data_IF_922227332881
#
_entry.id   IF_922227332881
#
_cell.length_a   1.000
_cell.length_b   1.000
_cell.length_c   1.000
_cell.angle_alpha   90.00
_cell.angle_beta   90.00
_cell.angle_gamma   90.00
#
_symmetry.space_group_name_H-M   'P 1'
#
loop_
_entity.id
_entity.type
_entity.pdbx_description
1 polymer ?
#
# COMPACT_ATOMS: atom_id res chain seq x y z
N UNK A 1 14.11 -59.09 -3.31
CA UNK A 1 13.25 -59.46 -4.51
C UNK A 1 11.54 -60.27 -3.90
N UNK A 2 11.07 -59.47 -3.06
CA UNK A 2 9.65 -59.63 -3.37
C UNK A 2 8.45 -58.45 -2.98
N UNK A 3 8.02 -58.27 -4.31
CA UNK A 3 6.97 -57.53 -4.06
C UNK A 3 5.32 -57.63 -3.63
N UNK A 4 5.54 -56.16 -3.39
CA UNK A 4 4.35 -55.99 -2.27
C UNK A 4 3.32 -55.42 -2.71
N UNK A 5 2.46 -55.46 -3.26
CA UNK A 5 0.76 -55.50 -3.93
C UNK A 5 0.09 -54.59 -2.90
N UNK A 6 -0.48 -53.18 -3.04
CA UNK A 6 -1.07 -52.99 -3.06
C UNK A 6 -2.30 -52.63 -3.68
N UNK A 7 -3.72 -53.60 -2.97
CA UNK A 7 -5.11 -53.37 -3.64
C UNK A 7 -5.63 -52.20 -3.03
N UNK A 8 -6.59 -51.54 -3.23
CA UNK A 8 -6.95 -50.07 -3.13
C UNK A 8 -7.24 -50.01 -1.71
N UNK A 9 -7.50 -49.18 -0.94
CA UNK A 9 -8.13 -48.51 0.32
C UNK A 9 -8.36 -46.91 -0.23
N UNK A 10 -9.83 -46.99 -0.82
CA UNK A 10 -10.78 -45.89 -0.33
C UNK A 10 -10.76 -45.38 1.17
N UNK A 11 -10.35 -44.30 1.08
CA UNK A 11 -10.96 -43.58 2.05
C UNK A 11 -10.74 -41.97 1.62
N UNK A 12 -11.88 -41.35 1.50
CA UNK A 12 -12.60 -40.06 0.89
C UNK A 12 -11.77 -39.41 2.24
N UNK A 13 -10.82 -38.41 1.84
CA UNK A 13 -10.50 -37.45 3.09
C UNK A 13 -11.80 -36.33 1.65
N UNK A 14 -12.53 -36.38 2.41
CA UNK A 14 -13.45 -34.62 2.89
C UNK A 14 -12.68 -34.22 2.55
N UNK A 15 -12.83 -33.36 1.29
CA UNK A 15 -12.39 -32.27 0.87
C UNK A 15 -13.40 -31.34 2.01
N UNK A 16 -13.09 -30.90 2.84
CA UNK A 16 -13.40 -30.05 3.74
C UNK A 16 -13.23 -28.71 2.67
N UNK A 17 -14.09 -28.37 1.67
CA UNK A 17 -14.33 -27.02 1.22
C UNK A 17 -14.23 -25.91 1.73
N UNK A 18 -12.72 -25.85 2.26
CA UNK A 18 -12.75 -23.95 3.05
C UNK A 18 -13.46 -23.53 2.10
N UNK A 19 -15.15 -22.94 3.17
CA UNK A 19 -15.65 -21.84 2.11
C UNK A 19 -14.93 -20.60 1.65
N UNK A 20 -15.27 -19.76 0.54
CA UNK A 20 -14.69 -18.88 -0.05
C UNK A 20 -14.57 -17.35 1.44
N UNK A 21 -14.88 -17.75 2.68
CA UNK A 21 -14.26 -17.09 3.58
C UNK A 21 -12.80 -17.62 4.31
N UNK A 22 -12.59 -19.12 3.91
CA UNK A 22 -11.37 -19.35 4.75
C UNK A 22 -10.48 -18.92 3.36
N UNK A 23 -10.67 -18.91 2.21
CA UNK A 23 -9.96 -18.82 1.16
C UNK A 23 -9.87 -17.44 0.85
N UNK A 24 -10.53 -16.05 1.30
CA UNK A 24 -10.12 -14.89 1.08
C UNK A 24 -9.19 -14.47 2.16
N UNK A 25 -9.20 -14.86 3.14
CA UNK A 25 -8.65 -15.03 4.33
C UNK A 25 -7.11 -15.37 4.40
N UNK A 26 -6.87 -16.55 3.70
CA UNK A 26 -5.95 -16.76 3.36
C UNK A 26 -5.19 -16.23 2.08
N UNK A 27 -6.05 -15.58 0.96
CA UNK A 27 -5.24 -14.57 -0.01
C UNK A 27 -4.56 -13.52 0.50
N UNK A 28 -5.77 -12.91 1.30
CA UNK A 28 -5.17 -11.46 2.18
C UNK A 28 -4.25 -11.82 2.95
N UNK A 29 -4.11 -13.01 3.67
CA UNK A 29 -3.12 -13.18 4.22
C UNK A 29 -1.91 -13.46 3.87
N UNK A 30 -1.43 -14.06 2.21
CA UNK A 30 -0.65 -14.31 1.67
C UNK A 30 0.01 -13.25 1.15
N UNK A 31 -0.58 -12.28 0.28
CA UNK A 31 -0.08 -11.36 -0.40
C UNK A 31 0.38 -10.19 1.08
N UNK A 32 -0.08 -10.02 2.07
CA UNK A 32 -0.05 -9.45 3.31
C UNK A 32 1.88 -10.37 4.02
N UNK A 33 1.13 -11.69 3.81
CA UNK A 33 2.76 -12.37 4.09
C UNK A 33 4.28 -11.81 2.80
N UNK A 34 3.56 -11.94 2.05
CA UNK A 34 5.10 -11.69 1.09
C UNK A 34 5.12 -10.17 1.15
N UNK A 35 4.20 -9.20 1.04
CA UNK A 35 4.78 -8.30 1.06
C UNK A 35 5.44 -7.54 2.63
N UNK A 36 5.16 -8.01 3.45
CA UNK A 36 5.84 -8.15 5.11
C UNK A 36 7.07 -8.87 5.03
N UNK A 37 7.09 -9.80 4.30
CA UNK A 37 8.91 -10.90 4.36
C UNK A 37 9.79 -9.91 3.65
N UNK A 38 9.15 -8.78 2.17
CA UNK A 38 9.87 -8.04 1.48
C UNK A 38 10.49 -6.91 2.23
N UNK A 39 9.59 -6.15 3.22
CA UNK A 39 9.68 -5.05 3.99
C UNK A 39 10.30 -5.39 5.22
N UNK A 40 10.81 -6.66 6.04
CA UNK A 40 11.46 -7.27 6.69
C UNK A 40 12.95 -7.02 6.43
N UNK A 41 13.11 -7.71 4.79
CA UNK A 41 14.32 -7.80 4.14
C UNK A 41 14.99 -6.19 3.77
N UNK A 42 13.74 -5.31 3.60
CA UNK A 42 14.24 -4.20 3.18
C UNK A 42 15.12 -3.05 4.41
N UNK A 43 14.33 -3.71 5.26
CA UNK A 43 14.43 -2.80 6.69
C UNK A 43 16.06 -3.66 7.41
N UNK A 44 15.99 -4.92 6.95
CA UNK A 44 17.42 -5.64 7.65
C UNK A 44 18.56 -4.87 6.42
N UNK A 45 18.45 -4.98 5.51
CA UNK A 45 19.40 -4.53 4.15
C UNK A 45 19.71 -2.90 4.87
N UNK A 46 18.88 -2.07 4.93
CA UNK A 46 19.28 -0.64 5.17
C UNK A 46 19.37 -0.53 6.53
N UNK A 47 19.88 -1.57 7.40
CA UNK A 47 20.20 -1.53 8.34
C UNK A 47 22.14 -1.74 8.37
N UNK A 48 22.06 -3.03 7.92
CA UNK A 48 23.17 -3.03 7.59
C UNK A 48 23.88 -2.32 6.34
N UNK A 49 23.43 -1.36 5.30
CA UNK A 49 24.09 -0.18 5.09
C UNK A 49 24.46 1.06 5.34
N UNK A 50 23.22 1.01 6.75
CA UNK A 50 23.78 2.06 7.55
C UNK A 50 24.39 1.91 8.74
N UNK A 51 25.20 0.75 8.92
CA UNK A 51 26.03 -0.29 9.50
C UNK A 51 27.41 0.34 8.93
N UNK A 52 27.09 -0.06 8.47
CA UNK A 52 28.43 0.13 7.12
C UNK A 52 28.92 1.77 6.78
N UNK A 53 27.61 2.13 6.70
CA UNK A 53 28.11 3.72 6.19
C UNK A 53 28.81 4.32 7.70
N UNK A 54 28.45 3.92 8.97
CA UNK A 54 28.89 4.79 10.66
C UNK A 54 30.26 3.84 10.74
N UNK A 55 30.38 2.63 10.24
CA UNK A 55 31.80 1.96 10.72
C UNK A 55 32.80 2.59 10.25
N UNK A 56 32.10 2.91 8.39
CA UNK A 56 33.16 3.62 7.25
C UNK A 56 33.52 5.46 8.34
N UNK A 57 32.56 6.32 8.71
CA UNK A 57 33.07 7.38 9.10
C UNK A 57 33.98 7.52 10.11
N UNK A 58 33.93 5.97 11.15
CA UNK A 58 34.44 5.87 12.40
C UNK A 58 36.13 5.25 11.90
N UNK A 59 36.05 4.62 10.96
CA UNK A 59 37.57 4.60 10.53
C UNK A 59 38.38 5.45 9.63
N UNK A 60 37.17 6.22 8.80
CA UNK A 60 37.66 7.60 8.26
C UNK A 60 38.04 8.83 9.40
N UNK A 61 37.59 8.78 10.19
CA UNK A 61 38.10 10.00 11.41
C UNK A 61 38.90 9.72 12.29
N UNK A 62 39.37 8.11 12.38
CA UNK A 62 40.88 7.63 13.10
C UNK A 62 41.92 7.66 11.90
N UNK A 63 41.26 7.71 10.91
CA UNK A 63 42.40 7.46 9.19
C UNK A 63 42.74 8.83 9.28
N UNK A 64 41.76 9.83 9.19
CA UNK A 64 42.41 11.50 9.20
C UNK A 64 43.01 12.11 10.25
N UNK A 65 42.86 11.43 11.48
CA UNK A 65 43.73 11.84 12.83
C UNK A 65 45.10 12.66 12.63
N UNK A 66 45.39 11.58 11.62
CA UNK A 66 46.80 11.13 11.43
C UNK A 66 47.72 11.11 9.73
N UNK A 67 47.40 11.72 9.34
CA UNK A 67 47.92 11.91 7.61
C UNK A 67 47.73 13.11 7.14
N UNK A 68 48.63 13.93 6.21
CA UNK A 68 48.86 15.29 6.28
C UNK A 68 47.44 15.44 4.54
N UNK A 69 47.40 16.19 4.08
CA UNK A 69 46.23 16.62 3.39
C UNK A 69 46.15 15.73 2.07
N UNK A 70 47.12 15.44 1.42
CA UNK A 70 46.78 14.67 0.17
C UNK A 70 46.10 13.70 -0.55
N UNK A 71 45.42 12.46 0.41
CA UNK A 71 44.62 11.49 0.10
C UNK A 71 43.18 12.05 0.41
N UNK A 72 42.93 13.36 0.84
CA UNK A 72 41.91 13.67 0.94
C UNK A 72 40.67 13.85 0.54
N UNK A 73 40.94 14.47 -0.97
CA UNK A 73 39.71 14.53 -1.93
C UNK A 73 38.99 12.97 -2.59
N UNK A 74 39.84 11.99 -2.27
CA UNK A 74 39.15 10.62 -2.74
C UNK A 74 38.40 9.71 -1.51
N UNK A 75 38.74 10.24 -0.63
CA UNK A 75 38.15 10.33 1.00
C UNK A 75 37.00 11.12 1.12
N UNK A 76 36.28 12.35 0.27
CA UNK A 76 36.01 13.01 0.32
C UNK A 76 34.48 12.87 -0.63
N UNK A 77 34.81 12.56 -1.50
CA UNK A 77 33.55 12.26 -2.85
C UNK A 77 32.74 11.03 -2.06
N UNK A 78 33.30 10.09 -1.85
CA UNK A 78 32.78 8.97 -0.93
C UNK A 78 31.80 9.07 0.56
N UNK A 79 32.46 10.00 1.38
CA UNK A 79 32.30 10.55 2.50
C UNK A 79 30.66 10.85 2.32
N UNK A 80 30.78 12.24 1.55
CA UNK A 80 29.63 13.00 1.29
C UNK A 80 28.74 11.92 0.94
N UNK A 81 28.15 10.99 0.26
CA UNK A 81 27.33 10.33 -0.24
C UNK A 81 27.12 9.32 1.26
N UNK A 82 28.17 8.73 2.09
CA UNK A 82 27.16 8.26 2.70
C UNK A 82 27.12 8.87 3.94
N UNK A 83 27.47 10.14 4.28
CA UNK A 83 26.90 10.83 5.09
C UNK A 83 25.52 11.40 4.71
N UNK A 84 25.21 11.55 3.93
CA UNK A 84 23.31 11.34 3.22
C UNK A 84 22.76 10.36 3.62
N UNK A 85 23.56 9.27 3.23
CA UNK A 85 22.80 8.09 3.26
C UNK A 85 22.48 8.01 4.92
N UNK A 86 23.73 8.09 6.19
CA UNK A 86 23.62 7.84 7.32
C UNK A 86 22.62 8.71 7.89
N UNK A 87 22.44 10.00 7.53
CA UNK A 87 21.93 11.28 8.43
C UNK A 87 20.44 10.90 7.80
N UNK A 88 20.05 10.89 6.47
CA UNK A 88 19.12 11.29 6.17
C UNK A 88 18.20 10.01 5.73
N UNK A 89 18.90 8.95 4.81
CA UNK A 89 17.91 8.26 3.82
C UNK A 89 17.91 6.74 4.40
N UNK A 90 18.90 6.72 5.15
CA UNK A 90 18.90 5.23 5.94
C UNK A 90 17.88 5.42 7.23
N UNK A 91 18.06 6.23 7.95
CA UNK A 91 16.85 6.17 9.07
C UNK A 91 15.85 6.80 8.11
N UNK A 92 15.29 7.07 7.32
CA UNK A 92 14.12 7.08 6.74
C UNK A 92 13.42 5.84 5.96
N UNK A 93 14.43 5.27 5.83
CA UNK A 93 14.33 4.22 4.96
C UNK A 93 13.68 2.93 6.06
N UNK A 94 14.40 2.99 7.25
CA UNK A 94 14.16 2.49 7.92
C UNK A 94 12.95 2.69 9.05
N UNK A 95 12.33 3.73 9.06
CA UNK A 95 11.28 4.10 9.78
C UNK A 95 10.27 3.57 8.29
N UNK A 96 10.12 3.98 7.36
CA UNK A 96 9.68 3.11 6.01
C UNK A 96 8.79 2.37 6.06
N UNK A 97 10.01 0.96 6.01
CA UNK A 97 10.16 -0.56 6.11
C UNK A 97 9.94 -0.80 7.65
N UNK A 98 10.06 0.04 8.45
CA UNK A 98 9.48 -0.21 9.48
C UNK A 98 7.99 -0.46 9.82
N UNK A 99 7.51 1.30 9.80
CA UNK A 99 5.70 1.43 9.44
C UNK A 99 5.19 -0.54 8.69
N UNK A 100 5.36 -0.29 7.70
CA UNK A 100 5.03 -1.51 7.32
C UNK A 100 5.21 -3.02 7.57
N UNK A 101 6.29 -3.38 8.60
CA UNK A 101 6.78 -4.21 9.45
C UNK A 101 5.81 -4.60 10.39
N UNK A 102 5.34 -3.36 11.03
CA UNK A 102 4.25 -3.17 12.38
C UNK A 102 3.09 -4.37 12.06
N UNK A 103 2.95 -3.74 10.62
CA UNK A 103 1.40 -4.12 10.51
C UNK A 103 1.28 -6.18 10.03
N UNK A 104 2.52 -6.11 9.60
CA UNK A 104 3.05 -7.65 9.42
C UNK A 104 3.78 -8.35 10.79
N UNK A 105 3.71 -7.73 11.60
CA UNK A 105 4.31 -8.53 12.77
C UNK A 105 3.18 -8.71 13.60
N UNK A 106 1.98 -7.48 13.63
CA UNK A 106 1.00 -7.52 14.88
C UNK A 106 0.29 -9.03 14.00
N UNK A 107 0.58 -9.08 13.10
CA UNK A 107 -0.51 -10.95 11.95
C UNK A 107 0.12 -12.03 12.50
N UNK A 108 1.85 -11.82 12.80
CA UNK A 108 2.28 -12.92 13.01
C UNK A 108 2.82 -13.06 14.35
N UNK A 109 1.99 -13.01 15.38
CA UNK A 109 2.08 -12.78 16.75
C UNK A 109 2.54 -14.21 17.45
N UNK A 110 1.72 -15.70 17.30
CA UNK A 110 2.07 -17.06 17.50
C UNK A 110 3.54 -17.55 17.27
N UNK A 111 4.57 -16.77 16.37
CA UNK A 111 6.21 -17.23 16.47
C UNK A 111 7.09 -16.36 17.09
N UNK A 112 7.36 -16.56 18.35
CA UNK A 112 8.19 -16.69 19.34
C UNK A 112 9.22 -15.33 19.31
N UNK A 113 10.42 -15.65 19.94
CA UNK A 113 11.30 -14.60 20.57
C UNK A 113 11.70 -13.13 19.15
N UNK A 114 11.91 -13.96 17.65
CA UNK A 114 11.70 -13.22 16.53
C UNK A 114 10.88 -11.91 16.51
N UNK A 115 9.45 -12.27 16.90
CA UNK A 115 8.53 -10.76 17.20
C UNK A 115 9.01 -9.80 17.55
N UNK A 116 9.43 -10.35 19.10
CA UNK A 116 10.12 -9.27 19.99
C UNK A 116 11.15 -8.71 19.08
N UNK A 117 12.54 -9.15 19.02
CA UNK A 117 13.55 -8.72 18.04
C UNK A 117 13.01 -7.38 16.97
N UNK A 118 12.15 -7.71 16.21
CA UNK A 118 12.13 -6.87 15.12
C UNK A 118 10.86 -6.01 15.78
N UNK A 119 10.17 -6.04 16.50
CA UNK A 119 9.83 -4.45 17.42
C UNK A 119 10.45 -4.02 18.00
N UNK A 120 11.52 -4.31 18.89
CA UNK A 120 12.37 -3.93 19.17
C UNK A 120 13.90 -2.95 18.37
N UNK A 121 13.49 -3.35 16.81
CA UNK A 121 14.44 -2.98 15.67
C UNK A 121 13.58 -1.92 15.00
N UNK A 122 12.26 -2.19 15.29
CA UNK A 122 11.43 -0.57 14.71
C UNK A 122 11.74 0.61 15.78
N UNK A 123 11.16 0.39 16.90
CA UNK A 123 12.14 1.03 17.94
C UNK A 123 13.45 1.80 17.84
N UNK A 124 14.49 0.96 17.62
CA UNK A 124 15.85 1.51 16.97
C UNK A 124 16.01 2.49 16.11
N UNK A 125 15.25 2.21 14.95
CA UNK A 125 14.81 3.41 13.74
C UNK A 125 14.12 4.33 13.82
N UNK A 126 12.83 4.45 14.89
CA UNK A 126 12.02 5.37 15.68
C UNK A 126 13.26 6.63 16.11
N UNK A 127 13.62 5.59 16.94
CA UNK A 127 14.98 6.29 18.34
C UNK A 127 16.18 7.22 17.59
N UNK A 128 16.89 6.18 16.27
CA UNK A 128 17.56 7.02 15.49
C UNK A 128 17.43 8.26 14.65
N UNK A 129 16.08 7.97 14.01
CA UNK A 129 15.44 9.37 13.94
C UNK A 129 15.63 10.32 14.68
N UNK A 130 14.56 10.20 15.72
CA UNK A 130 14.59 11.01 16.40
C UNK A 130 15.44 11.37 17.25
N UNK A 131 16.51 11.43 17.19
CA UNK A 131 17.70 11.90 17.74
C UNK A 131 18.37 12.60 16.70
N UNK A 132 18.06 12.10 15.52
CA UNK A 132 19.25 13.23 14.42
C UNK A 132 17.89 14.27 14.33
N UNK A 133 16.68 14.25 14.22
CA UNK A 133 16.05 15.47 14.54
C UNK A 133 15.87 16.76 15.58
N UNK A 134 15.91 15.94 16.56
CA UNK A 134 16.43 16.74 17.83
C UNK A 134 17.50 17.20 18.31
N UNK A 135 18.71 16.44 17.28
CA UNK A 135 19.91 16.79 17.36
C UNK A 135 20.66 17.86 16.65
N UNK A 136 19.59 17.82 15.58
CA UNK A 136 20.05 19.07 14.60
C UNK A 136 18.99 20.40 14.84
N UNK A 137 17.49 20.09 15.33
CA UNK A 137 17.04 21.00 15.78
C UNK A 137 17.32 21.97 16.95
N UNK A 138 17.97 21.14 18.20
CA UNK A 138 18.22 21.67 19.23
C UNK A 138 19.59 22.46 18.51
N UNK A 139 20.64 21.75 17.64
CA UNK A 139 21.84 22.32 17.81
C UNK A 139 20.75 24.02 16.20
N UNK A 140 20.29 23.69 15.88
CA UNK A 140 20.18 24.50 15.29
C UNK A 140 19.61 26.05 15.79
N UNK A 141 18.76 25.35 16.92
CA UNK A 141 18.08 26.81 17.66
C UNK A 141 19.28 27.28 18.64
N UNK A 142 20.26 26.60 18.46
CA UNK A 142 21.44 27.06 19.99
C UNK A 142 22.19 28.34 18.66
N UNK A 143 22.32 27.53 17.47
CA UNK A 143 23.68 28.41 16.55
C UNK A 143 23.22 29.47 16.37
N UNK A 144 21.46 29.26 15.44
CA UNK A 144 20.55 30.38 14.96
C UNK A 144 20.54 31.79 15.97
N UNK A 145 20.03 31.10 17.56
CA UNK A 145 19.65 32.06 18.70
C UNK A 145 21.04 32.73 19.05
N UNK A 146 22.17 32.37 19.02
CA UNK A 146 23.31 32.64 18.92
C UNK A 146 24.06 33.52 18.42
N UNK A 147 23.44 33.44 16.89
CA UNK A 147 23.65 34.79 16.18
C UNK A 147 23.07 35.88 15.99
N UNK A 148 21.71 35.67 16.21
CA UNK A 148 20.57 36.89 16.66
C UNK A 148 20.73 37.38 17.81
N UNK A 149 21.67 37.09 18.69
CA UNK A 149 22.30 38.07 20.11
C UNK A 149 23.42 38.58 19.91
N UNK A 150 24.34 37.71 19.33
CA UNK A 150 25.51 38.14 18.58
C UNK A 150 25.94 39.59 17.63
N UNK A 151 24.58 39.70 16.88
CA UNK A 151 24.30 40.64 15.25
C UNK A 151 23.12 40.63 15.15
N UNK A 152 22.05 41.85 15.74
CA UNK A 152 20.92 42.25 15.68
C UNK A 152 20.76 43.01 14.50
N UNK A 153 21.18 42.60 13.13
CA UNK A 153 20.96 43.45 12.13
C UNK A 153 19.66 43.23 11.66
N UNK A 154 18.84 44.08 11.29
CA UNK A 154 17.39 44.14 10.89
C UNK A 154 17.19 43.19 9.40
N UNK A 155 18.51 42.98 8.59
CA UNK A 155 18.27 42.19 7.25
C UNK A 155 18.16 40.77 7.67
N UNK A 156 18.86 40.22 8.81
CA UNK A 156 18.83 39.03 9.06
C UNK A 156 17.78 38.64 9.78
N UNK A 157 17.02 39.22 10.36
CA UNK A 157 15.65 38.81 10.72
C UNK A 157 14.61 38.02 10.53
N UNK A 158 14.19 38.70 9.60
CA UNK A 158 13.44 37.13 8.87
C UNK A 158 13.85 35.90 8.39
N UNK A 159 15.18 35.62 7.82
CA UNK A 159 15.70 34.16 7.57
C UNK A 159 16.42 33.19 8.67
N UNK A 160 16.88 34.52 9.79
CA UNK A 160 16.84 33.92 11.63
C UNK A 160 15.29 33.39 12.20
N UNK A 161 14.95 34.13 11.45
CA UNK A 161 13.24 33.59 12.61
C UNK A 161 12.98 32.22 11.44
N UNK A 162 13.05 32.74 10.65
CA UNK A 162 12.37 31.33 9.51
C UNK A 162 13.78 29.90 9.68
N UNK A 163 14.52 30.41 10.00
CA UNK A 163 15.63 29.14 10.54
C UNK A 163 15.60 28.63 12.15
N UNK A 164 15.07 29.61 13.11
CA UNK A 164 14.67 28.62 14.19
C UNK A 164 12.78 28.35 14.15
N UNK A 165 12.16 28.90 13.68
CA UNK A 165 11.03 27.90 13.39
C UNK A 165 11.28 26.51 12.58
N UNK A 166 12.12 26.73 11.94
CA UNK A 166 12.67 24.89 11.00
C UNK A 166 13.29 24.51 12.42
N UNK A 167 14.26 24.83 12.98
CA UNK A 167 14.68 24.09 14.39
C UNK A 167 13.87 23.60 15.02
N UNK A 168 13.09 24.30 15.64
CA UNK A 168 11.99 23.84 16.51
C UNK A 168 10.82 22.74 15.67
N UNK A 169 10.44 23.05 14.87
CA UNK A 169 9.74 22.07 13.77
C UNK A 169 10.69 20.49 13.74
N UNK A 170 11.83 20.54 13.61
CA UNK A 170 12.95 19.26 13.82
C UNK A 170 12.86 18.85 14.72
N UNK A 171 12.77 19.67 16.28
CA UNK A 171 12.76 19.20 17.56
C UNK A 171 11.85 18.44 17.91
N UNK A 172 10.27 19.53 17.45
CA UNK A 172 9.25 18.85 18.02
C UNK A 172 8.74 17.34 17.23
N UNK A 173 9.11 17.22 16.14
CA UNK A 173 9.22 16.01 15.40
C UNK A 173 9.15 14.84 15.90
N UNK A 174 10.71 15.11 16.22
CA UNK A 174 12.53 14.02 17.16
C UNK A 174 11.66 14.15 17.96
N UNK A 175 10.87 14.90 19.18
CA UNK A 175 10.68 14.91 20.29
C UNK A 175 9.27 13.82 20.41
N UNK A 176 8.63 14.00 19.39
CA UNK A 176 6.94 13.12 19.15
C UNK A 176 7.40 11.54 18.37
N UNK A 177 8.69 11.47 17.91
CA UNK A 177 8.94 10.02 17.30
C UNK A 177 9.53 9.64 18.61
N UNK A 178 10.54 10.11 19.50
CA UNK A 178 11.40 9.43 20.63
C UNK A 178 10.26 9.00 21.44
N UNK A 179 9.36 9.96 21.72
CA UNK A 179 7.95 9.54 22.41
C UNK A 179 6.85 8.43 21.99
N UNK A 180 7.11 7.85 20.43
CA UNK A 180 6.15 6.80 20.14
C UNK A 180 6.73 5.81 20.16
N UNK A 181 8.43 5.98 19.91
CA UNK A 181 9.40 5.04 20.43
C UNK A 181 9.24 4.31 21.76
N UNK A 182 8.98 5.12 22.63
CA UNK A 182 9.08 4.82 24.16
C UNK A 182 7.45 4.50 24.32
N UNK A 183 6.17 5.11 24.01
CA UNK A 183 5.28 4.47 23.98
C UNK A 183 4.72 3.60 23.16
N UNK A 184 5.14 2.15 24.04
CA UNK A 184 4.49 0.82 23.44
C UNK A 184 3.54 1.02 22.83
N UNK A 185 3.21 1.86 21.75
CA UNK A 185 1.58 1.51 20.76
C UNK A 185 1.79 0.14 20.74
N UNK A 186 0.89 -0.56 21.00
CA UNK A 186 -0.37 -1.50 20.16
C UNK A 186 -0.94 -1.24 19.61
N UNK A 187 -0.42 -0.95 18.28
CA UNK A 187 -1.21 -0.37 17.14
C UNK A 187 -2.07 -1.76 17.11
N UNK A 188 -3.11 -1.29 16.79
CA UNK A 188 -4.55 -2.31 16.92
C UNK A 188 -4.23 -3.99 17.41
N UNK A 189 -5.11 -4.29 17.93
CA UNK A 189 -5.22 -5.32 18.70
C UNK A 189 -6.01 -6.47 17.12
N UNK A 190 -5.30 -7.36 16.80
CA UNK A 190 -5.73 -8.76 16.28
C UNK A 190 -7.20 -8.73 15.89
N UNK A 191 -8.08 -8.92 17.26
CA UNK A 191 -9.28 -8.53 17.13
C UNK A 191 -10.31 -7.56 16.83
N UNK A 192 -9.18 -6.21 16.97
CA UNK A 192 -9.82 -5.28 15.71
C UNK A 192 -9.74 -4.84 14.23
N UNK A 193 -8.62 -5.75 14.07
CA UNK A 193 -8.41 -5.83 12.33
C UNK A 193 -9.15 -7.16 12.16
N UNK A 194 -9.31 -8.19 12.59
CA UNK A 194 -10.18 -9.15 12.61
C UNK A 194 -11.55 -8.90 12.20
N UNK A 195 -11.92 -8.05 13.52
CA UNK A 195 -13.42 -7.84 13.56
C UNK A 195 -13.75 -6.53 12.04
N UNK A 196 -12.75 -5.91 12.25
CA UNK A 196 -12.73 -4.61 10.78
C UNK A 196 -13.15 -5.74 9.27
N UNK A 197 -12.32 -6.05 9.60
CA UNK A 197 -12.49 -6.93 8.14
C UNK A 197 -13.35 -7.89 8.08
N UNK A 198 -13.54 -8.69 8.92
CA UNK A 198 -15.28 -9.52 8.91
C UNK A 198 -16.21 -8.46 8.82
N UNK A 199 -16.48 -7.24 9.58
CA UNK A 199 -17.47 -5.94 9.55
C UNK A 199 -17.40 -5.59 8.37
N UNK A 200 -16.25 -5.47 7.63
CA UNK A 200 -16.20 -4.96 5.92
C UNK A 200 -16.39 -6.16 5.00
N UNK A 201 -16.34 -7.19 5.43
CA UNK A 201 -17.13 -8.62 4.79
C UNK A 201 -18.65 -8.69 4.59
N UNK A 202 -19.24 -8.69 6.19
CA UNK A 202 -20.32 -8.57 6.53
C UNK A 202 -21.19 -7.45 5.77
N UNK A 203 -20.78 -6.03 6.03
CA UNK A 203 -21.36 -5.05 5.39
C UNK A 203 -20.92 -5.79 3.57
N UNK A 204 -20.34 -5.42 2.59
CA UNK A 204 -19.89 -6.36 1.72
C UNK A 204 -21.24 -7.24 1.32
N UNK A 205 -21.13 -8.12 2.36
CA UNK A 205 -22.46 -8.99 2.06
C UNK A 205 -23.79 -8.42 2.04
N UNK A 206 -24.13 -8.01 2.96
CA UNK A 206 -25.01 -7.24 3.23
C UNK A 206 -25.55 -6.45 2.21
N UNK A 207 -24.66 -5.85 1.78
CA UNK A 207 -25.09 -4.24 0.16
C UNK A 207 -25.35 -5.80 -1.01
N UNK A 208 -24.04 -6.85 -1.01
CA UNK A 208 -24.71 -7.67 -2.06
C UNK A 208 -26.15 -8.17 -1.97
N UNK A 209 -26.65 -8.77 -0.77
CA UNK A 209 -27.78 -9.69 -0.01
C UNK A 209 -28.93 -8.52 -0.22
N UNK A 210 -28.68 -6.82 -0.21
CA UNK A 210 -29.94 -5.66 -0.70
C UNK A 210 -29.47 -5.02 -1.82
N UNK A 211 -28.67 -5.75 -2.93
CA UNK A 211 -29.19 -5.43 -4.53
C UNK A 211 -30.64 -5.06 -4.77
N UNK A 212 -31.32 -4.03 -4.80
CA UNK A 212 -32.58 -3.31 -5.67
C UNK A 212 -32.26 -2.52 -6.13
N UNK A 213 -32.51 -3.27 -7.97
CA UNK A 213 -32.32 -2.49 -8.74
C UNK A 213 -33.30 -1.58 -8.98
N UNK A 214 -34.42 -1.77 -8.26
CA UNK A 214 -35.59 -0.56 -8.54
C UNK A 214 -35.20 0.53 -8.50
N UNK A 215 -34.62 0.58 -6.75
CA UNK A 215 -34.11 1.72 -6.64
C UNK A 215 -33.02 2.71 -6.95
N UNK A 216 -32.43 1.88 -7.38
CA UNK A 216 -31.16 2.31 -8.67
C UNK A 216 -31.97 3.01 -9.90
N UNK A 217 -33.06 1.98 -10.73
CA UNK A 217 -33.57 2.39 -11.95
C UNK A 217 -34.71 4.21 -11.33
N UNK A 218 -34.87 3.60 -10.26
CA UNK A 218 -35.61 5.25 -10.38
C UNK A 218 -34.25 6.08 -9.92
N UNK A 219 -33.33 6.45 -9.29
CA UNK A 219 -32.70 7.58 -9.31
C UNK A 219 -32.05 7.56 -10.11
N UNK A 220 -31.83 7.13 -11.07
CA UNK A 220 -31.19 7.05 -13.23
C UNK A 220 -32.19 7.96 -13.85
N UNK A 221 -33.57 7.51 -13.33
CA UNK A 221 -34.88 7.91 -14.23
C UNK A 221 -35.27 6.74 -15.70
N UNK A 222 -34.30 5.78 -15.38
CA UNK A 222 -34.07 4.87 -16.65
C UNK A 222 -33.62 3.57 -16.43
N UNK A 223 -34.14 2.28 -16.89
CA UNK A 223 -34.01 1.37 -16.81
C UNK A 223 -32.42 0.88 -16.91
N UNK A 224 -32.51 -0.18 -16.48
CA UNK A 224 -30.97 -0.70 -16.15
C UNK A 224 -30.59 -2.24 -17.35
N UNK A 225 -29.24 -1.96 -17.55
CA UNK A 225 -29.59 -2.77 -19.07
C UNK A 225 -29.64 -4.42 -18.78
N UNK A 226 -30.47 -5.12 -19.07
CA UNK A 226 -30.81 -6.63 -18.40
C UNK A 226 -29.68 -7.83 -18.24
N UNK A 227 -28.39 -7.46 -19.20
CA UNK A 227 -26.89 -8.13 -19.40
C UNK A 227 -26.45 -7.46 -17.67
N UNK A 228 -27.08 -6.48 -17.11
CA UNK A 228 -25.88 -6.02 -16.66
C UNK A 228 -26.26 -6.55 -15.02
N UNK A 229 -28.08 -6.19 -15.43
CA UNK A 229 -28.71 -6.99 -13.96
C UNK A 229 -28.48 -8.36 -13.91
N UNK A 230 -28.40 -9.35 -15.01
CA UNK A 230 -27.83 -10.97 -15.25
C UNK A 230 -26.20 -11.19 -14.45
N UNK A 231 -25.48 -10.30 -14.79
CA UNK A 231 -24.05 -10.13 -14.39
C UNK A 231 -24.30 -10.13 -12.80
N UNK A 232 -25.07 -8.75 -12.06
CA UNK A 232 -25.22 -8.93 -10.81
C UNK A 232 -25.87 -10.11 -10.02
N UNK A 233 -26.80 -11.00 -10.56
CA UNK A 233 -27.91 -11.14 -10.00
C UNK A 233 -27.14 -12.88 -9.07
N UNK A 234 -27.59 -12.99 -8.07
CA UNK A 234 -26.94 -14.22 -7.01
C UNK A 234 -26.54 -15.29 -7.86
N UNK A 235 -25.82 -16.10 -7.93
CA UNK A 235 -25.03 -17.42 -8.80
C UNK A 235 -24.78 -16.87 -9.70
N UNK A 236 -24.58 -15.55 -10.46
CA UNK A 236 -23.60 -15.09 -11.61
C UNK A 236 -22.20 -15.82 -11.59
N UNK A 237 -21.64 -16.44 -12.13
CA UNK A 237 -20.11 -16.71 -12.42
C UNK A 237 -19.16 -15.26 -12.06
N UNK A 238 -19.82 -14.20 -12.55
CA UNK A 238 -18.76 -12.75 -12.46
C UNK A 238 -18.64 -12.36 -11.46
N UNK A 239 -19.73 -12.56 -10.27
CA UNK A 239 -19.72 -11.98 -8.55
C UNK A 239 -18.65 -13.27 -7.87
N UNK A 240 -18.45 -14.31 -8.57
CA UNK A 240 -17.31 -14.81 -7.63
C UNK A 240 -15.78 -14.67 -7.26
N UNK A 241 -15.54 -14.94 -8.76
CA UNK A 241 -14.12 -14.69 -8.99
C UNK A 241 -13.25 -13.50 -9.27
N UNK A 242 -12.06 -13.18 -9.70
CA UNK A 242 -11.59 -12.23 -10.74
C UNK A 242 -11.40 -12.65 -11.82
N UNK A 243 -11.53 -12.06 -13.36
CA UNK A 243 -11.57 -12.45 -14.42
C UNK A 243 -10.79 -11.67 -15.14
N UNK A 244 -9.44 -12.54 -15.82
CA UNK A 244 -8.59 -12.00 -16.62
C UNK A 244 -9.53 -11.97 -18.22
N UNK A 245 -10.13 -11.26 -18.83
CA UNK A 245 -10.99 -10.91 -20.14
C UNK A 245 -10.01 -10.98 -21.65
N UNK A 246 -10.23 -11.71 -22.25
CA UNK A 246 -9.37 -11.59 -23.80
C UNK A 246 -10.72 -11.28 -24.77
N UNK A 247 -10.05 -9.81 -25.04
CA UNK A 247 -11.42 -9.36 -25.99
C UNK A 247 -10.90 -10.11 -27.63
N UNK A 248 -11.75 -10.62 -28.46
CA UNK A 248 -12.05 -10.86 -29.65
C UNK A 248 -12.35 -9.84 -30.61
N UNK A 249 -12.17 -9.70 -31.73
CA UNK A 249 -12.50 -8.70 -32.61
C UNK A 249 -12.34 -7.15 -31.95
N UNK A 250 -11.56 -6.70 -31.17
CA UNK A 250 -10.80 -5.48 -31.29
C UNK A 250 -9.68 -5.52 -32.57
N UNK A 251 -9.28 -3.82 -32.62
CA UNK A 251 -8.16 -3.82 -33.43
C UNK A 251 -6.78 -4.43 -32.57
N UNK A 252 -6.70 -4.27 -31.59
CA UNK A 252 -5.91 -4.92 -31.06
C UNK A 252 -6.35 -6.12 -29.98
N UNK A 253 -6.00 -7.50 -30.43
CA UNK A 253 -6.33 -8.72 -29.82
C UNK A 253 -5.34 -9.65 -29.54
N UNK A 254 -3.93 -8.45 -28.48
CA UNK A 254 -3.20 -8.85 -27.83
C UNK A 254 -3.48 -8.06 -26.22
N UNK A 255 -4.60 -7.18 -26.30
CA UNK A 255 -5.03 -6.11 -25.04
C UNK A 255 -5.69 -7.08 -24.01
N UNK A 256 -5.76 -7.61 -23.02
CA UNK A 256 -5.70 -8.24 -21.42
C UNK A 256 -6.39 -7.24 -20.30
N UNK A 257 -8.25 -7.49 -20.14
CA UNK A 257 -8.40 -6.48 -19.28
C UNK A 257 -8.36 -7.82 -18.03
N UNK A 258 -8.28 -6.94 -16.79
CA UNK A 258 -8.53 -7.70 -15.48
C UNK A 258 -9.54 -7.05 -14.61
N UNK A 259 -10.44 -7.78 -14.15
CA UNK A 259 -11.39 -7.33 -13.22
C UNK A 259 -11.30 -8.28 -11.73
N UNK A 260 -11.19 -7.07 -10.76
CA UNK A 260 -10.58 -7.86 -9.47
C UNK A 260 -11.64 -8.04 -8.55
N UNK A 261 -12.61 -6.90 -8.38
CA UNK A 261 -13.93 -6.80 -8.02
C UNK A 261 -15.03 -6.24 -8.56
N UNK A 262 -16.33 -7.06 -8.86
CA UNK A 262 -17.24 -6.40 -9.20
C UNK A 262 -17.82 -5.07 -8.35
N UNK A 263 -18.06 -3.95 -7.99
CA UNK A 263 -19.15 -3.33 -7.08
C UNK A 263 -20.43 -3.79 -7.19
N UNK A 264 -20.86 -3.59 -5.79
CA UNK A 264 -22.79 -4.08 -5.90
C UNK A 264 -23.44 -2.76 -6.30
N UNK A 265 -24.54 -3.36 -6.96
CA UNK A 265 -25.31 -2.08 -7.76
C UNK A 265 -26.12 -1.18 -6.42
N UNK A 266 -25.62 -0.93 -5.80
CA UNK A 266 -26.18 0.76 -4.74
C UNK A 266 -25.89 1.99 -5.46
N UNK A 267 -26.58 2.43 -4.61
CA UNK A 267 -26.52 4.47 -4.39
C UNK A 267 -24.84 4.22 -5.06
N UNK A 268 -23.98 4.02 -3.98
CA UNK A 268 -22.71 3.80 -3.76
C UNK A 268 -21.74 4.04 -5.58
N UNK A 269 -22.57 2.56 -6.46
CA UNK A 269 -21.70 2.50 -7.62
C UNK A 269 -22.72 3.89 -9.05
N UNK A 270 -23.55 4.73 -8.81
CA UNK A 270 -23.57 5.55 -9.27
C UNK A 270 -22.58 6.85 -8.94
N UNK A 271 -22.08 6.93 -9.70
CA UNK A 271 -20.28 8.07 -9.47
C UNK A 271 -20.67 9.42 -10.30
N UNK A 272 -20.31 10.40 -10.46
CA UNK A 272 -19.48 11.56 -11.19
C UNK A 272 -18.11 10.72 -11.34
N UNK A 273 -18.22 10.49 -13.10
CA UNK A 273 -16.95 10.10 -14.04
C UNK A 273 -16.21 11.26 -13.74
N UNK A 274 -15.07 11.00 -13.29
CA UNK A 274 -13.86 11.58 -12.82
C UNK A 274 -13.39 12.62 -14.51
N UNK A 275 -13.20 11.60 -15.32
CA UNK A 275 -13.19 12.94 -16.81
C UNK A 275 -13.92 13.28 -17.37
N UNK A 276 -15.27 12.42 -17.97
CA UNK A 276 -16.11 13.39 -18.46
C UNK A 276 -17.39 14.11 -17.56
N UNK A 277 -17.18 13.86 -16.28
CA UNK A 277 -18.12 14.77 -15.34
C UNK A 277 -19.91 14.04 -15.19
N UNK A 278 -19.59 13.12 -15.88
CA UNK A 278 -21.28 12.71 -15.95
C UNK A 278 -21.46 11.87 -14.80
N UNK A 279 -22.88 11.18 -14.38
CA UNK A 279 -23.46 10.44 -13.68
C UNK A 279 -22.80 9.11 -14.43
N UNK A 280 -21.98 8.02 -13.93
CA UNK A 280 -22.42 6.72 -14.72
C UNK A 280 -22.01 5.79 -13.83
N UNK A 281 -22.53 4.27 -14.35
CA UNK A 281 -22.41 3.14 -13.00
C UNK A 281 -21.29 2.49 -13.05
N UNK A 282 -19.98 2.85 -11.71
CA UNK A 282 -19.07 2.06 -12.06
C UNK A 282 -19.28 0.52 -11.27
N UNK A 283 -18.78 -0.81 -12.30
CA UNK A 283 -19.66 -1.75 -11.84
C UNK A 283 -18.28 -2.87 -11.37
N UNK A 284 -17.19 -2.57 -11.77
CA UNK A 284 -16.05 -3.19 -11.12
C UNK A 284 -14.71 -2.42 -10.98
N UNK A 285 -13.44 -3.23 -10.84
CA UNK A 285 -12.56 -1.90 -10.50
C UNK A 285 -11.12 -3.72 -10.51
N UNK A 286 -9.86 -2.88 -11.12
CA UNK A 286 -8.71 -3.51 -11.47
C UNK A 286 -7.69 -2.88 -10.29
N UNK A 287 -6.25 -3.24 -10.23
CA UNK A 287 -5.77 -2.53 -9.83
C UNK A 287 -5.52 -1.05 -9.96
N UNK A 288 -5.60 -0.36 -11.20
CA UNK A 288 -5.73 0.84 -11.39
C UNK A 288 -6.18 1.68 -12.48
N UNK A 289 -7.41 0.64 -12.54
CA UNK A 289 -8.89 0.83 -13.56
C UNK A 289 -9.65 0.79 -12.98
N UNK A 290 -10.98 1.68 -13.43
CA UNK A 290 -12.85 1.17 -12.61
C UNK A 290 -13.12 0.68 -14.26
N UNK A 291 -13.80 0.49 -14.36
CA UNK A 291 -15.00 -0.11 -15.27
C UNK A 291 -16.54 0.54 -15.32
N UNK A 292 -16.96 1.30 -16.30
CA UNK A 292 -18.11 1.94 -16.10
C UNK A 292 -19.10 1.93 -17.21
N UNK A 293 -20.35 1.91 -17.30
CA UNK A 293 -20.96 2.30 -17.81
C UNK A 293 -21.89 3.27 -18.07
N UNK A 294 -22.45 4.08 -19.07
CA UNK A 294 -23.77 5.19 -19.23
C UNK A 294 -24.65 4.12 -19.15
N UNK A 295 -25.03 4.74 -17.95
CA UNK A 295 -26.99 4.31 -17.98
C UNK A 295 -28.12 4.53 -18.99
N UNK A 296 -29.30 4.50 -19.51
CA UNK A 296 -29.84 4.56 -20.44
C UNK A 296 -29.98 4.14 -21.74
N UNK A 297 -29.37 3.34 -22.05
CA UNK A 297 -29.42 2.52 -23.14
C UNK A 297 -29.57 0.80 -22.91
N UNK A 298 -30.39 0.05 -23.60
CA UNK A 298 -30.11 -0.88 -23.83
C UNK A 298 -29.27 -1.86 -23.48
N UNK A 299 -28.38 -1.74 -24.16
CA UNK A 299 -26.93 -2.35 -24.37
C UNK A 299 -26.02 -1.20 -24.71
N UNK A 300 -25.51 -0.61 -23.60
CA UNK A 300 -24.84 0.58 -23.52
C UNK A 300 -23.03 0.00 -23.57
N UNK A 301 -22.09 1.02 -24.25
CA UNK A 301 -20.66 0.73 -24.14
C UNK A 301 -20.49 0.75 -23.00
N UNK A 302 -18.92 0.31 -22.76
CA UNK A 302 -18.12 -0.37 -21.45
C UNK A 302 -16.55 0.61 -21.71
N UNK A 303 -16.84 1.39 -20.33
CA UNK A 303 -15.53 2.62 -20.10
C UNK A 303 -14.37 2.30 -19.40
N UNK A 304 -13.17 2.02 -19.66
CA UNK A 304 -12.14 1.96 -18.67
C UNK A 304 -11.70 3.29 -18.42
N UNK A 305 -11.11 3.96 -17.23
CA UNK A 305 -10.60 4.32 -16.80
C UNK A 305 -9.52 4.33 -15.58
N UNK A 306 -8.33 4.98 -15.82
CA UNK A 306 -7.12 4.78 -15.03
C UNK A 306 -7.19 6.01 -13.89
N UNK A 307 -7.08 5.53 -12.48
CA UNK A 307 -7.51 6.50 -11.62
C UNK A 307 -6.29 6.44 -11.08
N UNK A 308 -4.92 6.42 -11.48
CA UNK A 308 -3.72 6.90 -10.52
C UNK A 308 -3.35 8.22 -10.60
N UNK A 309 -3.08 9.27 -11.69
CA UNK A 309 -3.03 10.47 -11.66
C UNK A 309 -3.57 10.94 -12.69
N UNK A 310 -3.94 12.38 -12.53
CA UNK A 310 -4.80 13.17 -13.40
C UNK A 310 -3.34 13.55 -14.76
N UNK A 311 -4.62 13.78 -15.96
CA UNK A 311 -5.82 13.89 -15.76
C UNK A 311 -6.14 12.29 -16.51
N UNK A 312 -7.51 12.09 -15.55
CA UNK A 312 -8.16 10.78 -15.89
C UNK A 312 -7.91 10.38 -17.21
N UNK A 313 -7.60 9.34 -17.86
CA UNK A 313 -7.75 9.10 -19.31
C UNK A 313 -9.04 7.67 -19.64
N UNK A 314 -9.99 7.88 -20.56
CA UNK A 314 -11.21 7.16 -20.58
C UNK A 314 -11.24 6.95 -21.73
N UNK A 315 -10.99 5.63 -21.91
CA UNK A 315 -11.13 4.63 -23.16
C UNK A 315 -12.53 3.83 -23.27
N UNK A 316 -13.00 3.73 -24.63
CA UNK A 316 -13.99 2.95 -24.24
C UNK A 316 -13.12 1.85 -25.13
N UNK A 317 -13.80 0.45 -24.34
CA UNK A 317 -13.05 -0.98 -24.48
C UNK A 317 -13.88 -1.91 -25.02
N UNK A 318 -15.74 -1.89 -25.01
CA UNK A 318 -16.44 -2.11 -25.71
C UNK A 318 -17.26 -1.18 -26.20
N UNK A 319 -17.99 -1.37 -27.40
CA UNK A 319 -19.46 -0.56 -27.89
C UNK A 319 -20.18 -1.04 -27.65
N UNK A 320 -20.47 -1.98 -26.59
CA UNK A 320 -21.66 -2.86 -26.05
C UNK A 320 -21.16 -3.49 -25.02
N UNK A 321 -22.35 -3.35 -24.21
CA UNK A 321 -21.98 -4.77 -22.62
C UNK A 321 -22.31 -5.65 -23.25
N UNK A 322 -23.12 -6.20 -24.43
CA UNK A 322 -23.15 -7.63 -24.59
C UNK A 322 -22.01 -8.04 -25.26
N UNK A 323 -21.08 -7.25 -25.85
CA UNK A 323 -20.05 -7.78 -26.41
C UNK A 323 -19.05 -7.99 -25.31
N UNK A 324 -18.14 -6.66 -24.56
CA UNK A 324 -17.84 -6.98 -23.20
C UNK A 324 -17.62 -8.47 -22.61
N UNK A 325 -19.40 -8.54 -22.25
CA UNK A 325 -19.35 -9.76 -21.74
C UNK A 325 -20.00 -11.13 -22.53
N UNK A 326 -19.31 -11.31 -23.63
CA UNK A 326 -18.90 -12.19 -24.60
C UNK A 326 -17.61 -12.28 -24.77
N UNK A 327 -16.47 -12.04 -24.73
CA UNK A 327 -15.22 -11.73 -24.29
C UNK A 327 -14.89 -13.47 -23.66
N UNK A 328 -14.14 -13.87 -24.07
CA UNK A 328 -13.46 -15.20 -23.33
C UNK A 328 -13.25 -14.79 -22.27
N UNK A 329 -13.02 -15.64 -20.90
CA UNK A 329 -12.52 -15.30 -19.25
C UNK A 329 -11.85 -16.03 -19.50
N UNK A 330 -11.43 -15.93 -18.67
CA UNK A 330 -10.01 -16.86 -17.58
C UNK A 330 -10.19 -16.27 -16.09
N UNK A 331 -10.20 -17.61 -15.55
CA UNK A 331 -10.19 -17.07 -13.45
C UNK A 331 -8.87 -16.45 -13.51
N UNK A 332 -9.00 -15.39 -12.23
CA UNK A 332 -7.49 -15.16 -12.02
C UNK A 332 -7.33 -15.90 -10.98
N UNK A 333 -6.26 -16.14 -10.68
CA UNK A 333 -5.68 -17.24 -9.56
C UNK A 333 -5.50 -16.62 -7.99
#
# INVERSE_FOLDING_TARGET
MASYDPSPKDENAERIDAGPQDDVAILVAHNGHDAGRRSMRGCGISALVWFACVGFFYLYARASSGKGSDDGMAWGVIAWPAMIFAVLIGPALGVLYGLEVVSYLNWRKKKGMANIFWRLFIGFWLLVFAALFLGFGVAGMYFVGRGMIANPDFKDLVPNLGALLLSLGLAVVGAFLAWQALRRTGASTETEDIAAAQAAAEEERREWEAVDFASLEQQLGCTLPAAFKAMMQPGSEWRKDSWTLHPKGLENEDEIYSILALHPPNEKALRTHPATGETMLCFGSADSFEYWLRPGHEDPPVYECFMESPPFDVTEIAPRLSVFLAWPKEQTW
#
